data_IF_610418716617
#
_entry.id   IF_610418716617
#
_cell.length_a   1.000
_cell.length_b   1.000
_cell.length_c   1.000
_cell.angle_alpha   90.00
_cell.angle_beta   90.00
_cell.angle_gamma   90.00
#
_symmetry.space_group_name_H-M   'P 1'
#
loop_
_entity.id
_entity.type
_entity.pdbx_description
1 polymer ?
#
# COMPACT_ATOMS: atom_id res chain seq x y z
N UNK A 1 3.66 -7.88 -16.83
CA UNK A 1 1.87 -8.47 -17.35
C UNK A 1 0.91 -8.45 -16.21
N UNK A 2 0.35 -8.02 -16.23
CA UNK A 2 -0.75 -8.04 -15.00
C UNK A 2 -1.73 -9.21 -15.89
N UNK A 3 -2.07 -9.99 -14.23
CA UNK A 3 -3.03 -11.27 -14.60
C UNK A 3 -4.17 -10.84 -13.75
N UNK A 4 -5.10 -9.67 -14.23
CA UNK A 4 -6.14 -9.77 -13.53
C UNK A 4 -7.13 -10.18 -13.84
N UNK A 5 -7.73 -11.22 -13.03
CA UNK A 5 -8.85 -11.96 -13.11
C UNK A 5 -10.04 -11.60 -12.45
N UNK A 6 -11.03 -11.67 -12.98
CA UNK A 6 -12.69 -11.58 -12.48
C UNK A 6 -12.48 -12.19 -10.82
N UNK A 7 -12.37 -11.01 -9.71
CA UNK A 7 -12.25 -11.27 -8.43
C UNK A 7 -10.91 -11.43 -7.67
N UNK A 8 -9.66 -10.76 -8.52
CA UNK A 8 -8.27 -10.59 -8.05
C UNK A 8 -8.83 -9.28 -7.24
N UNK A 9 -7.88 -9.62 -5.97
CA UNK A 9 -7.57 -8.98 -4.55
C UNK A 9 -6.84 -7.24 -5.32
N UNK A 10 -7.01 -6.16 -4.51
CA UNK A 10 -5.94 -4.78 -5.02
C UNK A 10 -4.85 -5.04 -3.91
N UNK A 11 -3.73 -5.23 -4.15
CA UNK A 11 -2.67 -4.51 -3.99
C UNK A 11 -2.27 -3.13 -3.31
N UNK A 12 -2.03 -2.96 -2.25
CA UNK A 12 -2.00 -1.63 -1.66
C UNK A 12 -0.36 -1.52 -0.72
N UNK A 13 0.38 -1.27 -1.42
CA UNK A 13 1.95 -1.03 -0.94
C UNK A 13 2.23 0.27 -0.18
N UNK A 14 2.22 0.50 1.44
CA UNK A 14 1.92 1.93 2.10
C UNK A 14 3.75 2.02 2.16
N UNK A 15 4.48 3.32 2.01
CA UNK A 15 5.83 3.30 2.19
C UNK A 15 6.24 4.96 2.32
N UNK A 16 6.94 4.65 3.75
CA UNK A 16 7.64 5.68 4.83
C UNK A 16 7.90 4.73 6.00
N UNK A 17 9.22 4.85 6.02
CA UNK A 17 9.66 5.18 7.24
C UNK A 17 9.02 5.72 8.82
N UNK A 18 8.16 6.33 8.73
CA UNK A 18 7.03 7.07 9.88
C UNK A 18 6.08 6.15 9.94
N UNK A 19 5.88 5.52 8.82
CA UNK A 19 4.64 4.45 8.92
C UNK A 19 4.20 3.34 9.92
N UNK A 20 3.06 3.48 10.61
CA UNK A 20 3.18 2.70 11.98
C UNK A 20 2.45 1.28 11.87
N UNK A 21 2.37 0.43 12.56
CA UNK A 21 1.67 -0.68 12.37
C UNK A 21 0.35 -0.15 12.24
N UNK A 22 -0.46 0.54 13.26
CA UNK A 22 -1.74 1.12 13.71
C UNK A 22 -1.90 1.60 12.49
N UNK A 23 -1.26 2.35 11.44
CA UNK A 23 -1.51 3.18 10.05
C UNK A 23 -1.94 2.26 8.85
N UNK A 24 -1.63 0.70 8.92
CA UNK A 24 -1.44 -0.32 7.96
C UNK A 24 -3.01 -0.91 8.66
N UNK A 25 -3.19 -0.65 9.64
CA UNK A 25 -4.38 -1.55 10.13
C UNK A 25 -5.51 -0.67 10.13
N UNK A 26 -5.86 0.65 10.63
CA UNK A 26 -6.81 1.47 9.85
C UNK A 26 -7.30 1.89 8.78
N UNK A 27 -6.51 2.09 7.67
CA UNK A 27 -6.45 1.98 6.45
C UNK A 27 -6.80 0.73 6.11
N UNK A 28 -6.37 -1.13 6.39
CA UNK A 28 -7.09 -1.97 5.88
C UNK A 28 -8.74 -2.21 6.01
N UNK A 29 -9.17 -1.76 7.62
CA UNK A 29 -10.55 -1.62 8.24
C UNK A 29 -11.14 -0.78 7.72
N UNK A 30 -10.53 0.40 7.21
CA UNK A 30 -11.05 1.67 6.35
C UNK A 30 -12.04 0.87 4.86
N UNK A 31 -10.93 0.25 4.25
CA UNK A 31 -10.45 -0.04 2.97
C UNK A 31 -11.96 -1.04 2.81
N UNK A 32 -11.63 -2.27 3.60
CA UNK A 32 -12.28 -3.59 3.61
C UNK A 32 -13.45 -3.57 4.44
N UNK A 33 -13.78 -2.76 5.38
CA UNK A 33 -15.41 -2.88 6.45
C UNK A 33 -16.26 -1.67 5.86
N UNK A 34 -15.14 -0.29 5.88
CA UNK A 34 -16.39 0.70 5.30
C UNK A 34 -16.43 1.38 4.43
N UNK A 35 -15.49 1.34 3.23
CA UNK A 35 -15.54 2.23 2.22
C UNK A 35 -16.25 0.84 1.23
N UNK A 36 -17.27 1.18 0.09
CA UNK A 36 -18.15 0.46 -0.74
C UNK A 36 -17.34 0.28 -1.80
N UNK A 37 -16.11 -0.54 -1.37
CA UNK A 37 -15.15 -1.13 -2.62
C UNK A 37 -15.87 -2.37 -2.53
N UNK A 38 -15.87 -3.20 -3.73
CA UNK A 38 -16.76 -4.51 -4.28
C UNK A 38 -15.18 -5.45 -4.51
N UNK A 39 -13.91 -5.15 -3.93
CA UNK A 39 -13.07 -6.17 -3.97
C UNK A 39 -12.28 -5.44 -2.15
N UNK A 40 -11.72 -7.30 -1.95
CA UNK A 40 -10.96 -7.12 -1.00
C UNK A 40 -9.44 -5.68 -1.55
N UNK A 41 -8.87 -5.40 -0.32
CA UNK A 41 -7.78 -4.86 -0.17
C UNK A 41 -5.94 -5.22 0.70
N UNK A 42 -5.49 -6.36 -0.07
CA UNK A 42 -4.46 -6.58 0.65
C UNK A 42 -3.50 -4.89 1.17
N UNK A 43 -3.52 -4.71 2.10
CA UNK A 43 -2.65 -3.87 2.75
C UNK A 43 -1.05 -3.97 3.25
N UNK A 44 -0.22 -3.63 2.63
CA UNK A 44 1.58 -4.23 3.46
C UNK A 44 2.06 -2.89 3.64
N UNK A 45 2.73 -2.43 4.85
CA UNK A 45 4.20 -1.72 4.99
C UNK A 45 5.28 -2.04 4.31
N UNK A 46 5.66 -1.52 3.03
CA UNK A 46 6.66 -1.62 2.80
C UNK A 46 7.96 -1.74 3.10
N UNK A 47 8.04 -0.89 3.81
CA UNK A 47 9.57 -0.57 4.63
C UNK A 47 9.45 -1.85 5.52
N UNK A 48 8.96 -2.42 6.16
CA UNK A 48 8.67 -3.46 7.06
C UNK A 48 9.03 -4.89 6.64
N UNK A 49 8.73 -4.96 5.22
CA UNK A 49 8.99 -6.62 4.20
C UNK A 49 10.68 -6.59 4.38
N UNK A 50 10.87 -7.78 4.72
CA UNK A 50 12.32 -8.41 4.50
C UNK A 50 12.63 -8.94 3.18
N UNK A 51 11.22 -9.60 2.45
CA UNK A 51 11.41 -9.77 1.09
C UNK A 51 11.81 -9.05 0.08
N UNK A 52 13.09 -9.00 -0.57
CA UNK A 52 13.54 -8.36 -1.53
C UNK A 52 12.40 -8.21 -2.57
N UNK A 53 12.80 -9.60 -2.85
CA UNK A 53 11.94 -10.18 -4.36
C UNK A 53 10.49 -9.44 -4.63
N UNK A 54 9.89 -9.61 -3.22
CA UNK A 54 8.48 -9.31 -2.86
C UNK A 54 8.54 -7.53 -3.27
N UNK A 55 9.78 -6.96 -2.58
CA UNK A 55 9.90 -5.41 -2.49
C UNK A 55 9.91 -5.01 -4.06
N UNK A 56 11.22 -5.69 -4.90
CA UNK A 56 11.29 -5.30 -6.25
C UNK A 56 9.98 -5.66 -6.77
N UNK A 57 8.96 -6.53 -6.76
CA UNK A 57 8.11 -6.54 -7.71
C UNK A 57 7.15 -5.07 -7.33
N UNK A 58 6.90 -5.22 -6.31
CA UNK A 58 6.12 -3.92 -6.00
C UNK A 58 6.79 -2.25 -6.37
N UNK A 59 7.98 -2.39 -6.98
CA UNK A 59 8.58 -1.08 -7.11
C UNK A 59 8.43 -0.98 -8.71
N UNK A 60 8.88 -2.55 -9.37
CA UNK A 60 8.68 -2.26 -10.48
C UNK A 60 7.49 -2.64 -11.56
N UNK A 61 6.62 -3.09 -10.67
CA UNK A 61 5.29 -3.63 -11.35
C UNK A 61 3.73 -2.51 -10.47
N UNK A 62 4.07 -1.86 -9.54
CA UNK A 62 3.48 -0.89 -9.04
C UNK A 62 3.41 0.54 -9.73
N UNK A 63 2.10 1.28 -9.58
CA UNK A 63 1.90 3.01 -10.03
C UNK A 63 1.84 3.33 -8.38
N UNK A 64 2.25 4.47 -8.30
CA UNK A 64 2.25 5.19 -7.21
C UNK A 64 0.98 6.36 -7.59
N UNK A 65 0.09 5.52 -6.60
CA UNK A 65 -1.14 6.69 -6.59
C UNK A 65 -1.37 8.17 -5.86
N UNK A 66 -0.46 7.88 -4.54
CA UNK A 66 -0.43 9.25 -3.71
C UNK A 66 0.98 8.87 -2.98
N UNK A 67 1.38 10.70 -3.25
CA UNK A 67 2.79 11.22 -3.29
C UNK A 67 2.69 12.43 -1.73
N UNK A 68 3.12 12.37 -0.79
CA UNK A 68 3.21 13.14 0.11
C UNK A 68 4.63 13.98 0.23
N UNK A 69 4.85 15.03 -0.32
CA UNK A 69 6.15 15.73 -0.18
C UNK A 69 5.80 16.16 0.79
N UNK A 70 6.92 16.00 1.94
CA UNK A 70 7.18 16.91 3.40
C UNK A 70 7.77 18.24 2.93
N UNK A 71 7.18 18.93 3.01
CA UNK A 71 7.76 20.56 2.29
C UNK A 71 8.25 20.83 4.29
N UNK A 72 9.52 21.02 4.06
CA UNK A 72 10.22 20.99 5.07
C UNK A 72 9.90 22.49 5.10
N UNK A 73 9.15 23.05 6.02
CA UNK A 73 9.31 24.54 6.77
C UNK A 73 10.62 24.39 7.62
N UNK A 74 11.20 24.92 6.61
CA UNK A 74 12.49 25.52 7.92
C UNK A 74 12.03 26.59 8.33
N UNK A 75 12.57 25.97 9.96
CA UNK A 75 12.48 27.16 11.10
C UNK A 75 13.76 27.31 11.17
#
# INVERSE_FOLDING_TARGET
MGNEKTGSDIDLALVGEDIQYEDVLNISSLLNEEAPIPYYVDVVHYDSLSNKDLKDQIINEGQALLKYEHLRSFK
#
